data_IF_046142126190
#
_entry.id   IF_046142126190
#
_cell.length_a   1.000
_cell.length_b   1.000
_cell.length_c   1.000
_cell.angle_alpha   90.00
_cell.angle_beta   90.00
_cell.angle_gamma   90.00
#
_symmetry.space_group_name_H-M   'P 1'
#
loop_
_entity.id
_entity.type
_entity.pdbx_description
1 polymer ?
#
# COMPACT_ATOMS: atom_id res chain seq x y z
N UNK A 1 -31.00 9.21 2.70
CA UNK A 1 -29.43 9.39 2.73
C UNK A 1 -29.23 8.66 3.39
N UNK A 2 -27.90 7.80 3.41
CA UNK A 2 -27.50 7.16 4.17
C UNK A 2 -25.58 7.33 4.09
N UNK A 3 -25.68 8.00 5.32
CA UNK A 3 -24.11 8.28 5.46
C UNK A 3 -23.76 9.62 5.08
N UNK A 4 -25.07 10.42 4.84
CA UNK A 4 -24.92 11.92 4.45
C UNK A 4 -24.70 11.86 2.63
N UNK A 5 -24.69 10.71 2.13
CA UNK A 5 -25.14 10.48 0.42
C UNK A 5 -26.24 10.18 0.11
N UNK A 6 -26.94 9.77 -1.31
CA UNK A 6 -28.01 9.53 -1.68
C UNK A 6 -27.43 8.40 -2.61
N UNK A 7 -27.87 7.06 -1.91
CA UNK A 7 -27.68 6.37 -2.84
C UNK A 7 -28.88 5.60 -3.55
N UNK A 8 -29.16 5.21 -4.92
CA UNK A 8 -29.74 3.86 -5.32
C UNK A 8 -30.01 2.98 -4.83
N UNK A 9 -31.45 2.46 -3.76
CA UNK A 9 -31.12 1.29 -3.50
C UNK A 9 -32.19 0.46 -4.52
N UNK A 10 -32.05 -1.09 -4.73
CA UNK A 10 -32.95 -1.98 -5.22
C UNK A 10 -34.34 -2.36 -4.18
N UNK A 11 -35.53 -1.88 -4.78
CA UNK A 11 -36.62 -2.48 -4.21
C UNK A 11 -36.88 -3.96 -4.14
N UNK A 12 -36.21 -4.97 -4.51
CA UNK A 12 -36.23 -6.36 -4.71
C UNK A 12 -34.79 -6.34 -4.06
N UNK A 13 -34.18 -8.02 -3.42
CA UNK A 13 -33.13 -8.55 -2.70
C UNK A 13 -32.60 -8.74 -4.22
N UNK A 14 -31.38 -8.31 -4.87
CA UNK A 14 -30.53 -8.57 -5.66
C UNK A 14 -29.09 -9.29 -5.35
N UNK A 15 -28.94 -9.20 -3.85
CA UNK A 15 -27.62 -10.01 -3.53
C UNK A 15 -27.85 -11.22 -3.70
N UNK A 16 -26.48 -12.13 -4.53
CA UNK A 16 -26.93 -13.36 -5.27
C UNK A 16 -27.62 -13.73 -6.45
N UNK A 17 -28.59 -12.61 -6.51
CA UNK A 17 -28.95 -12.62 -7.81
C UNK A 17 -29.22 -11.45 -9.08
N UNK A 18 -28.07 -11.60 -9.61
CA UNK A 18 -27.55 -10.63 -10.54
C UNK A 18 -28.85 -10.55 -12.18
N UNK A 19 -29.32 -11.54 -11.84
CA UNK A 19 -30.48 -11.04 -12.68
C UNK A 19 -32.06 -10.62 -12.82
N UNK A 20 -31.81 -10.57 -11.49
CA UNK A 20 -33.28 -8.91 -10.18
C UNK A 20 -32.77 -7.92 -10.20
N UNK A 21 -31.48 -7.74 -10.58
CA UNK A 21 -31.25 -6.02 -11.02
C UNK A 21 -31.58 -5.21 -11.55
N UNK A 22 -32.43 -4.07 -11.44
CA UNK A 22 -33.21 -3.42 -12.20
C UNK A 22 -32.17 -2.48 -13.09
N UNK A 23 -31.02 -2.56 -12.92
CA UNK A 23 -30.06 -1.87 -13.39
C UNK A 23 -28.94 -2.53 -14.57
N UNK A 24 -29.14 -2.30 -15.70
CA UNK A 24 -27.82 -3.50 -16.29
C UNK A 24 -26.45 -2.18 -16.35
N UNK A 25 -25.82 -2.72 -16.19
CA UNK A 25 -24.14 -2.17 -15.84
C UNK A 25 -23.79 -2.95 -17.56
N UNK A 26 -23.52 -2.26 -18.37
CA UNK A 26 -22.79 -2.00 -19.98
C UNK A 26 -21.50 -1.74 -19.79
N UNK A 27 -20.67 -0.77 -18.85
CA UNK A 27 -19.46 -0.30 -18.63
C UNK A 27 -18.11 -1.48 -18.49
N UNK A 28 -17.89 -1.68 -19.52
CA UNK A 28 -16.72 -2.58 -19.13
C UNK A 28 -15.24 -1.90 -18.42
N UNK A 29 -14.62 -2.19 -17.68
CA UNK A 29 -13.48 -2.18 -17.02
C UNK A 29 -12.24 -1.49 -18.31
N UNK A 30 -12.05 -0.16 -18.04
CA UNK A 30 -11.18 0.16 -19.52
C UNK A 30 -9.67 -0.44 -19.06
N UNK A 31 -9.30 -0.64 -20.65
CA UNK A 31 -8.04 -1.44 -20.36
C UNK A 31 -7.04 -0.36 -20.01
N UNK A 32 -6.58 -0.52 -18.91
CA UNK A 32 -4.94 0.99 -18.35
C UNK A 32 -4.62 1.02 -19.78
N UNK A 33 -4.35 2.13 -19.59
CA UNK A 33 -3.38 3.00 -20.21
C UNK A 33 -2.28 2.84 -20.80
N UNK A 34 -1.90 2.81 -22.42
CA UNK A 34 0.01 2.72 -22.63
C UNK A 34 0.67 3.82 -21.78
N UNK A 35 0.96 3.74 -21.49
CA UNK A 35 2.51 4.35 -20.08
C UNK A 35 3.49 4.18 -21.51
N UNK A 36 4.37 4.85 -22.11
CA UNK A 36 5.61 5.19 -22.48
C UNK A 36 6.96 5.30 -21.75
N UNK A 37 7.91 5.69 -22.35
CA UNK A 37 9.30 5.76 -21.76
C UNK A 37 10.38 4.24 -21.52
N UNK A 38 11.11 4.55 -21.23
CA UNK A 38 12.35 3.69 -20.88
C UNK A 38 12.39 3.03 -19.53
N UNK A 39 11.84 3.58 -18.69
CA UNK A 39 11.23 3.49 -17.26
C UNK A 39 9.73 3.46 -16.55
N UNK A 40 9.38 3.08 -15.95
CA UNK A 40 8.15 3.33 -15.85
C UNK A 40 7.98 3.26 -14.45
N UNK A 41 7.50 4.23 -13.49
CA UNK A 41 7.47 4.29 -12.07
C UNK A 41 5.50 4.55 -11.30
N UNK A 42 5.24 3.48 -10.58
CA UNK A 42 3.89 3.55 -10.37
C UNK A 42 3.90 3.54 -8.92
N UNK A 43 2.88 4.23 -8.25
CA UNK A 43 2.39 4.36 -6.63
C UNK A 43 1.55 3.18 -6.72
N UNK A 44 0.91 2.94 -5.54
CA UNK A 44 0.00 1.90 -5.12
C UNK A 44 -0.02 1.96 -3.47
N UNK A 45 -1.13 2.10 -2.97
CA UNK A 45 -1.76 1.82 -1.69
C UNK A 45 -1.82 0.41 -1.89
N UNK A 46 -1.13 0.05 -0.55
CA UNK A 46 -2.02 -1.72 -0.79
C UNK A 46 -2.66 -2.00 0.69
N UNK A 47 -3.94 -0.70 1.11
CA UNK A 47 -4.92 -1.10 1.94
C UNK A 47 -4.14 -1.47 3.14
N UNK A 48 -3.52 -0.93 4.37
CA UNK A 48 -2.73 -1.91 5.52
C UNK A 48 -2.65 -3.01 5.24
N UNK A 49 -1.34 -3.58 4.32
CA UNK A 49 -1.26 -4.38 4.01
C UNK A 49 -0.24 -4.74 5.51
N UNK A 50 -0.67 -5.48 6.23
CA UNK A 50 -0.21 -6.03 7.34
C UNK A 50 0.32 -7.47 6.97
N UNK A 51 1.57 -8.43 7.83
CA UNK A 51 1.49 -9.37 8.17
C UNK A 51 1.48 -9.98 9.15
N UNK A 52 1.07 -9.11 10.60
CA UNK A 52 0.51 -9.54 11.25
C UNK A 52 -0.77 -9.61 11.53
N UNK A 53 -1.61 -10.52 11.85
CA UNK A 53 -3.17 -10.32 12.06
C UNK A 53 -3.61 -10.05 13.13
N UNK A 54 -5.34 -9.36 13.32
CA UNK A 54 -5.98 -9.07 14.09
C UNK A 54 -6.01 -10.44 15.20
N UNK A 55 -5.84 -11.82 14.64
CA UNK A 55 -6.39 -12.67 15.42
C UNK A 55 -5.09 -13.05 16.45
N UNK A 56 -4.30 -12.94 16.12
CA UNK A 56 -3.18 -12.72 16.94
C UNK A 56 -2.80 -11.77 18.05
N UNK A 57 -3.70 -10.78 17.81
CA UNK A 57 -3.25 -9.46 18.98
C UNK A 57 -4.86 -10.10 20.11
N UNK A 58 -3.95 -10.26 20.84
CA UNK A 58 -5.23 -10.37 22.20
C UNK A 58 -6.30 -8.83 22.51
N UNK A 59 -7.32 -9.47 22.94
CA UNK A 59 -8.10 -8.28 22.71
C UNK A 59 -8.89 -7.90 21.54
N UNK A 60 -8.06 -8.05 20.17
CA UNK A 60 -8.63 -7.36 18.77
C UNK A 60 -9.65 -7.93 18.41
N UNK A 61 -10.48 -7.14 17.89
CA UNK A 61 -11.72 -7.33 17.23
C UNK A 61 -11.90 -7.23 15.81
N UNK A 62 -13.05 -7.60 15.29
CA UNK A 62 -12.85 -7.11 13.37
C UNK A 62 -13.72 -6.93 13.33
N UNK A 63 -14.23 -5.79 12.01
CA UNK A 63 -15.13 -5.12 11.29
C UNK A 63 -15.48 -7.27 10.67
N UNK A 64 -16.87 -7.53 10.70
CA UNK A 64 -17.46 -8.47 10.36
C UNK A 64 -17.92 -8.39 8.48
N UNK A 65 -17.69 -9.75 7.78
CA UNK A 65 -18.39 -9.24 6.74
C UNK A 65 -20.07 -9.41 6.63
N UNK A 66 -20.76 -9.97 5.78
CA UNK A 66 -22.08 -10.32 5.41
C UNK A 66 -22.34 -11.67 5.71
N UNK A 67 -21.17 -12.17 6.64
CA UNK A 67 -21.52 -13.73 6.87
C UNK A 67 -21.09 -13.78 8.25
N UNK A 68 -20.95 -12.84 8.69
CA UNK A 68 -20.53 -12.69 10.31
C UNK A 68 -18.93 -12.64 10.93
N UNK A 69 -18.27 -12.63 9.49
CA UNK A 69 -16.47 -13.57 9.74
C UNK A 69 -15.97 -12.34 9.36
N UNK A 70 -14.91 -12.15 10.76
CA UNK A 70 -13.91 -11.37 10.80
C UNK A 70 -13.34 -10.53 9.58
N UNK A 71 -13.13 -9.90 9.09
CA UNK A 71 -12.19 -9.59 7.53
C UNK A 71 -11.03 -8.41 7.68
N UNK A 72 -11.09 -7.21 8.35
CA UNK A 72 -10.15 -6.23 9.11
C UNK A 72 -10.11 -5.97 10.46
N UNK A 73 -8.53 -6.21 11.04
CA UNK A 73 -8.54 -5.98 12.53
C UNK A 73 -9.49 -4.56 12.83
N UNK A 74 -9.98 -4.56 13.90
CA UNK A 74 -10.80 -2.96 14.45
C UNK A 74 -10.18 -3.02 15.82
N UNK A 75 -10.14 -1.84 16.51
CA UNK A 75 -10.01 -1.62 17.89
C UNK A 75 -8.40 -2.10 18.19
N UNK A 76 -7.35 -2.66 17.39
CA UNK A 76 -5.94 -3.61 17.71
C UNK A 76 -5.15 -2.36 17.60
N UNK A 77 -3.67 -2.53 17.46
CA UNK A 77 -2.39 -1.90 16.85
C UNK A 77 -2.69 -2.42 15.65
N UNK A 78 -2.73 -4.01 15.48
CA UNK A 78 -2.14 -4.37 13.35
C UNK A 78 -3.59 -3.34 13.22
N UNK A 79 -3.81 -2.85 11.90
CA UNK A 79 -4.45 -2.46 10.67
C UNK A 79 -5.19 -3.13 9.97
N UNK A 80 -4.59 -4.42 9.20
CA UNK A 80 -4.82 -4.91 8.01
C UNK A 80 -5.78 -6.17 8.45
N UNK A 81 -5.37 -7.29 8.03
CA UNK A 81 -6.30 -8.33 8.06
C UNK A 81 -6.80 -9.18 9.16
N UNK A 82 -8.13 -9.30 9.62
CA UNK A 82 -7.63 -10.28 10.72
C UNK A 82 -7.95 -11.42 11.22
N UNK A 83 -7.77 -12.47 9.79
CA UNK A 83 -7.84 -13.50 9.85
C UNK A 83 -6.30 -14.25 8.70
N UNK A 84 -6.11 -14.99 8.63
CA UNK A 84 -5.12 -15.93 7.59
C UNK A 84 -6.06 -15.95 6.53
N UNK A 85 -7.35 -16.00 6.01
CA UNK A 85 -7.98 -16.01 5.31
C UNK A 85 -8.28 -14.81 4.51
N UNK A 86 -8.65 -14.32 5.36
CA UNK A 86 -8.95 -12.67 5.08
C UNK A 86 -7.39 -12.33 4.38
N UNK A 87 -6.25 -11.95 5.40
CA UNK A 87 -5.10 -11.72 4.23
C UNK A 87 -4.42 -12.55 3.47
N UNK A 88 -4.83 -13.89 3.01
CA UNK A 88 -4.37 -14.29 1.75
C UNK A 88 -5.20 -13.84 0.31
N UNK A 89 -7.19 -13.56 1.02
CA UNK A 89 -7.18 -12.65 -0.34
C UNK A 89 -6.96 -11.51 -0.60
N UNK A 90 -6.56 -10.89 0.19
CA UNK A 90 -6.07 -9.54 0.53
C UNK A 90 -4.16 -9.16 -0.52
N UNK A 91 -3.06 -10.25 -0.22
CA UNK A 91 -2.21 -10.60 -0.56
C UNK A 91 -2.51 -10.76 -2.34
N UNK A 92 -3.17 -11.59 -2.22
CA UNK A 92 -3.36 -12.85 -3.85
C UNK A 92 -3.62 -11.32 -4.89
N UNK A 93 -4.69 -10.70 -4.30
CA UNK A 93 -5.38 -9.42 -4.98
C UNK A 93 -3.79 -8.15 -5.17
N UNK A 94 -3.43 -7.76 -4.25
CA UNK A 94 -2.14 -6.76 -4.41
C UNK A 94 -1.65 -7.31 -5.36
N UNK A 95 -0.90 -8.60 -5.31
CA UNK A 95 0.22 -9.15 -5.99
C UNK A 95 -0.40 -9.54 -7.68
N UNK A 96 -1.68 -9.68 -7.40
CA UNK A 96 -1.97 -9.40 -9.19
C UNK A 96 -2.52 -8.56 -10.00
N UNK A 97 -2.19 -7.04 -8.89
CA UNK A 97 -2.40 -5.79 -9.04
C UNK A 97 -0.80 -5.55 -9.29
N UNK A 98 0.08 -5.27 -8.72
CA UNK A 98 1.33 -4.66 -8.73
C UNK A 98 2.08 -5.59 -9.82
N UNK A 99 1.83 -7.00 -10.32
CA UNK A 99 2.34 -7.33 -11.33
C UNK A 99 1.47 -7.42 -12.60
N UNK A 100 0.88 -6.87 -12.59
CA UNK A 100 -0.26 -6.37 -13.72
C UNK A 100 0.35 -4.80 -13.94
N UNK A 101 0.85 -4.01 -13.04
CA UNK A 101 1.20 -2.72 -13.58
C UNK A 101 2.46 -2.24 -14.64
N UNK A 102 3.16 -3.38 -14.81
CA UNK A 102 4.04 -2.85 -15.79
C UNK A 102 5.66 -2.40 -15.26
N UNK A 103 5.32 -1.99 -13.70
CA UNK A 103 6.14 -1.09 -13.90
C UNK A 103 7.82 -1.84 -13.17
N UNK A 104 8.70 -0.68 -13.22
CA UNK A 104 10.51 -1.04 -12.72
C UNK A 104 10.55 -0.65 -11.30
N UNK A 105 9.62 0.13 -11.23
CA UNK A 105 9.41 0.91 -9.65
C UNK A 105 8.00 1.23 -9.09
N UNK A 106 7.85 0.88 -7.68
CA UNK A 106 6.81 0.98 -7.21
C UNK A 106 6.78 1.38 -5.95
N UNK A 107 6.45 2.82 -5.59
CA UNK A 107 5.83 3.35 -4.57
C UNK A 107 4.71 2.74 -3.78
N UNK A 108 5.24 2.31 -2.87
CA UNK A 108 3.99 1.23 -1.46
C UNK A 108 3.82 2.31 -0.73
N UNK A 109 2.14 2.37 -0.51
CA UNK A 109 2.01 3.42 0.81
C UNK A 109 1.11 2.04 1.60
N UNK A 110 1.07 2.32 3.14
CA UNK A 110 0.25 1.47 3.85
C UNK A 110 1.13 0.10 4.07
N UNK A 111 2.13 -0.20 4.04
CA UNK A 111 2.89 -1.22 4.64
C UNK A 111 3.28 -1.03 5.69
N UNK A 112 2.76 -2.42 6.56
CA UNK A 112 3.02 -2.16 7.74
C UNK A 112 4.82 -1.95 8.23
N UNK A 113 4.72 -1.49 9.71
CA UNK A 113 6.01 -0.94 10.37
C UNK A 113 6.22 -2.27 11.71
N UNK A 114 6.25 -3.42 11.79
CA UNK A 114 5.79 -4.35 12.79
C UNK A 114 7.15 -3.51 13.83
N UNK A 115 7.91 -2.73 13.95
CA UNK A 115 8.52 -2.07 14.99
C UNK A 115 7.48 -1.14 15.56
N UNK A 116 7.15 -0.31 14.76
CA UNK A 116 5.99 0.60 15.37
C UNK A 116 4.98 0.00 16.03
N UNK A 117 4.23 -0.81 15.62
CA UNK A 117 3.05 -1.99 16.24
C UNK A 117 3.40 -2.38 17.64
N UNK A 118 4.77 -2.75 17.89
CA UNK A 118 5.90 -3.28 18.58
C UNK A 118 5.33 -5.20 18.57
N UNK A 119 5.56 -5.58 17.74
CA UNK A 119 5.04 -7.11 17.07
C UNK A 119 6.56 -7.59 16.73
N UNK A 120 7.29 -6.81 16.59
CA UNK A 120 8.52 -7.05 15.62
C UNK A 120 9.60 -6.40 15.66
N UNK A 121 11.09 -6.96 15.33
CA UNK A 121 12.38 -6.14 15.45
C UNK A 121 12.84 -5.46 13.97
N UNK A 122 12.54 -5.87 13.03
CA UNK A 122 12.88 -6.02 11.55
C UNK A 122 11.35 -5.23 11.19
N UNK A 123 11.77 -4.14 11.06
CA UNK A 123 11.11 -2.93 9.95
C UNK A 123 10.47 -3.67 8.39
N UNK A 124 11.36 -4.06 7.63
CA UNK A 124 11.15 -4.63 6.59
C UNK A 124 10.19 -5.95 6.55
N UNK A 125 10.04 -6.75 7.81
CA UNK A 125 9.45 -8.02 7.75
C UNK A 125 8.21 -8.35 6.45
N UNK A 126 7.42 -7.09 6.59
CA UNK A 126 6.06 -7.09 6.25
C UNK A 126 6.32 -7.01 4.53
N UNK A 127 7.08 -6.44 4.12
CA UNK A 127 7.98 -5.66 2.96
C UNK A 127 8.58 -7.21 2.23
N UNK A 128 9.36 -7.45 3.38
CA UNK A 128 9.88 -8.91 2.57
C UNK A 128 9.37 -9.83 1.85
N UNK A 129 7.92 -10.09 3.02
CA UNK A 129 6.54 -11.10 2.73
C UNK A 129 6.01 -10.60 0.84
N UNK A 130 5.69 -9.44 1.14
CA UNK A 130 5.03 -9.04 0.24
C UNK A 130 5.77 -9.50 -1.36
N UNK A 131 7.24 -9.07 -0.99
CA UNK A 131 7.99 -9.28 -2.33
C UNK A 131 8.32 -10.65 -2.67
N UNK A 132 8.40 -12.28 -1.65
CA UNK A 132 8.37 -12.98 -1.62
C UNK A 132 7.03 -13.51 -2.42
N UNK A 133 6.31 -12.92 -1.88
CA UNK A 133 4.50 -13.52 -2.30
C UNK A 133 4.45 -13.32 -4.72
N UNK A 134 5.02 -11.31 -4.51
CA UNK A 134 5.58 -11.32 -5.73
C UNK A 134 5.96 -11.68 -6.75
N UNK A 135 7.42 -12.47 -6.21
CA UNK A 135 8.33 -13.47 -6.71
C UNK A 135 7.45 -14.53 -7.19
N UNK A 136 6.66 -15.16 -6.03
CA UNK A 136 6.03 -16.54 -6.41
C UNK A 136 5.89 -16.64 -7.18
N UNK A 137 4.57 -15.60 -7.84
CA UNK A 137 3.93 -15.59 -9.13
C UNK A 137 4.43 -14.87 -10.01
N UNK A 138 5.24 -13.85 -10.43
CA UNK A 138 5.95 -14.02 -11.37
C UNK A 138 7.13 -14.17 -11.91
N UNK A 139 7.53 -15.18 -10.75
CA UNK A 139 9.28 -16.06 -10.84
C UNK A 139 10.65 -14.86 -9.97
N UNK A 140 10.56 -15.77 -9.61
CA UNK A 140 12.04 -15.45 -8.48
C UNK A 140 12.97 -14.38 -9.33
N UNK A 141 13.11 -13.49 -8.13
CA UNK A 141 14.44 -12.58 -8.59
C UNK A 141 13.50 -11.24 -9.36
N UNK A 142 11.93 -11.52 -9.52
CA UNK A 142 11.62 -10.21 -10.64
C UNK A 142 11.34 -9.27 -9.71
N UNK A 143 11.19 -9.29 -8.76
CA UNK A 143 11.64 -7.96 -7.62
C UNK A 143 11.99 -7.83 -6.62
N UNK A 144 12.26 -7.06 -6.55
CA UNK A 144 13.42 -6.85 -5.00
C UNK A 144 12.83 -5.42 -4.25
N UNK A 145 12.78 -5.06 -2.76
CA UNK A 145 12.42 -4.36 -2.02
C UNK A 145 13.88 -3.72 -1.56
N UNK A 146 13.75 -2.05 -1.79
CA UNK A 146 14.81 -0.89 -1.32
C UNK A 146 15.02 -0.97 0.30
N UNK A 147 15.78 -1.64 1.27
CA UNK A 147 15.72 -1.82 2.72
C UNK A 147 15.99 -0.39 3.20
N UNK A 148 15.08 -0.21 4.46
CA UNK A 148 14.80 0.33 5.59
C UNK A 148 16.75 1.78 5.41
N UNK A 149 16.50 3.02 5.51
CA UNK A 149 17.26 3.17 5.63
C UNK A 149 18.21 2.92 7.44
N UNK A 150 19.39 3.02 7.57
CA UNK A 150 20.24 2.95 9.01
C UNK A 150 19.49 3.83 9.82
N UNK A 151 19.16 5.25 9.73
CA UNK A 151 18.48 5.81 10.44
C UNK A 151 17.14 6.20 10.01
N UNK A 152 15.86 6.07 11.06
CA UNK A 152 14.59 6.12 11.31
C UNK A 152 14.14 6.84 12.14
N UNK A 153 12.71 7.34 12.00
CA UNK A 153 12.27 8.81 12.50
C UNK A 153 12.10 7.89 13.96
N UNK A 154 12.33 8.70 15.16
CA UNK A 154 11.73 8.14 16.79
C UNK A 154 10.43 8.14 16.74
N UNK A 155 9.64 8.89 16.06
CA UNK A 155 8.06 8.60 15.71
C UNK A 155 7.92 8.05 14.87
N UNK A 156 7.32 7.37 14.45
CA UNK A 156 6.55 6.54 12.97
C UNK A 156 5.22 6.05 13.14
N UNK A 157 4.27 6.15 12.27
CA UNK A 157 3.09 4.66 12.31
C UNK A 157 2.89 3.62 12.00
N UNK A 158 2.15 2.79 12.72
CA UNK A 158 2.42 1.92 11.95
C UNK A 158 2.01 1.01 10.83
N UNK A 159 2.16 2.46 9.98
CA UNK A 159 2.15 2.33 8.62
C UNK A 159 3.33 2.91 7.85
N UNK A 160 3.89 2.62 7.01
CA UNK A 160 4.97 3.47 6.25
C UNK A 160 5.05 3.40 4.62
N UNK A 161 6.03 4.12 4.34
CA UNK A 161 6.26 4.14 2.66
C UNK A 161 7.28 3.15 2.68
N UNK A 162 7.30 2.49 1.68
CA UNK A 162 8.50 1.57 0.67
C UNK A 162 8.59 1.71 -0.40
N UNK A 163 9.74 1.26 -1.20
CA UNK A 163 10.00 1.10 -2.48
C UNK A 163 9.98 -0.64 -2.46
N UNK A 164 9.28 -0.62 -3.90
CA UNK A 164 9.98 -2.33 -4.44
C UNK A 164 10.29 -1.65 -5.41
N UNK A 165 10.94 -2.84 -6.49
CA UNK A 165 11.72 -2.32 -7.73
C UNK A 165 12.02 -3.78 -8.56
N UNK A 166 12.04 -3.66 -10.09
CA UNK A 166 12.99 -4.92 -10.59
C UNK A 166 14.52 -5.09 -11.05
N UNK A 167 15.31 -5.62 -10.34
CA UNK A 167 16.89 -5.41 -10.50
C UNK A 167 17.46 -5.86 -11.67
N UNK A 168 16.36 -6.00 -12.83
CA UNK A 168 16.40 -6.04 -13.97
C UNK A 168 16.85 -5.37 -14.72
N UNK A 169 16.12 -4.19 -14.31
CA UNK A 169 15.44 -2.84 -15.46
C UNK A 169 16.15 -1.63 -14.74
N UNK A 170 16.36 -1.66 -12.80
CA UNK A 170 16.91 -0.32 -11.97
C UNK A 170 17.51 -1.45 -11.08
N UNK A 171 18.55 -0.36 -10.43
CA UNK A 171 18.89 -0.68 -9.48
C UNK A 171 18.77 0.66 -8.57
N UNK A 172 18.77 0.44 -7.20
CA UNK A 172 18.51 1.33 -6.10
C UNK A 172 20.60 1.88 -5.62
N UNK A 173 20.64 3.50 -5.78
CA UNK A 173 21.87 3.99 -5.84
C UNK A 173 21.79 4.89 -4.32
N UNK A 174 23.15 3.88 -3.20
CA UNK A 174 23.32 4.35 -1.79
C UNK A 174 22.05 3.82 -1.40
N UNK A 175 21.34 4.65 -0.07
CA UNK A 175 20.62 4.16 0.70
C UNK A 175 19.17 5.46 0.76
N UNK A 176 17.96 4.62 1.00
CA UNK A 176 17.05 5.36 1.05
C UNK A 176 16.91 6.76 2.28
N UNK A 177 16.20 7.24 1.82
CA UNK A 177 16.47 8.26 2.65
C UNK A 177 14.77 9.31 3.11
N UNK A 178 14.71 9.17 4.39
CA UNK A 178 12.97 9.55 5.22
C UNK A 178 13.53 10.42 5.52
N UNK A 179 12.40 11.44 4.74
CA UNK A 179 12.28 13.36 5.61
C UNK A 179 11.52 12.84 6.80
N UNK A 180 12.51 13.62 7.63
CA UNK A 180 11.78 13.67 9.54
C UNK A 180 11.47 15.01 9.53
N UNK A 181 10.56 15.29 8.91
CA UNK A 181 10.07 16.94 9.47
C UNK A 181 8.88 17.04 10.54
N UNK A 182 9.05 17.47 11.04
CA UNK A 182 6.89 18.05 12.13
C UNK A 182 6.15 18.39 11.22
N UNK A 183 6.83 18.54 9.97
CA UNK A 183 4.86 18.80 9.13
C UNK A 183 4.56 17.69 8.95
N UNK A 184 4.95 16.48 8.62
CA UNK A 184 4.17 15.14 8.50
C UNK A 184 4.45 14.43 9.64
N UNK A 185 5.08 14.46 10.99
CA UNK A 185 5.26 13.62 12.36
C UNK A 185 3.53 13.84 12.89
N UNK A 186 3.10 12.78 13.23
CA UNK A 186 1.36 12.76 13.80
C UNK A 186 0.52 13.32 13.03
N UNK A 187 0.71 13.47 11.50
CA UNK A 187 -0.47 14.09 10.61
C UNK A 187 -0.43 13.11 9.53
N UNK A 188 0.39 12.88 9.27
CA UNK A 188 0.99 11.64 7.73
C UNK A 188 2.24 11.07 8.01
N UNK A 189 2.52 10.44 6.95
CA UNK A 189 3.41 9.47 7.09
C UNK A 189 4.82 10.36 6.23
N UNK A 190 6.19 10.17 7.23
CA UNK A 190 7.02 10.65 6.46
C UNK A 190 7.46 10.59 5.27
N UNK A 191 7.95 11.75 3.92
CA UNK A 191 7.81 11.24 2.79
C UNK A 191 9.33 10.01 2.90
N UNK A 192 9.45 9.48 1.78
CA UNK A 192 10.59 8.59 1.27
C UNK A 192 11.52 8.50 0.09
N UNK A 193 12.40 9.02 0.31
CA UNK A 193 13.12 9.38 -1.11
C UNK A 193 14.40 8.34 -1.46
N UNK A 194 14.36 7.79 -3.12
CA UNK A 194 15.13 6.72 -3.18
C UNK A 194 16.01 7.34 -4.75
N UNK A 195 16.90 7.44 -4.69
CA UNK A 195 17.42 7.26 -6.02
C UNK A 195 17.61 5.77 -6.75
N UNK A 196 17.34 6.07 -8.06
CA UNK A 196 17.53 4.70 -8.76
C UNK A 196 18.31 4.86 -9.92
N UNK A 197 19.39 3.87 -10.14
CA UNK A 197 19.83 3.75 -12.12
C UNK A 197 19.12 2.54 -12.76
N UNK A 198 19.46 3.26 -14.03
CA UNK A 198 18.84 2.13 -15.24
C UNK A 198 19.96 0.91 -15.25
N UNK A 199 19.81 -0.24 -15.06
CA UNK A 199 20.68 -1.26 -15.63
C UNK A 199 20.89 -0.61 -17.24
N UNK A 200 21.63 -1.12 -17.60
CA UNK A 200 21.96 -0.97 -18.48
C UNK A 200 23.53 -1.45 -19.18
N UNK A 201 23.61 -2.47 -20.09
CA UNK A 201 24.55 -3.25 -20.75
C UNK A 201 25.69 -2.27 -21.30
N UNK A 202 25.43 -0.92 -21.24
CA UNK A 202 26.84 -0.10 -21.65
C UNK A 202 27.65 0.64 -20.87
N UNK A 203 28.91 0.72 -21.36
CA UNK A 203 30.07 1.25 -20.44
C UNK A 203 29.70 2.51 -19.69
N UNK A 204 28.76 3.02 -20.30
CA UNK A 204 28.59 4.70 -19.45
C UNK A 204 28.00 4.54 -18.09
N UNK A 205 27.94 5.54 -17.43
CA UNK A 205 27.60 5.49 -16.27
C UNK A 205 25.71 5.72 -16.50
N UNK A 206 24.95 5.10 -16.18
CA UNK A 206 23.28 4.69 -16.76
C UNK A 206 23.06 6.62 -15.70
N UNK A 207 22.22 6.55 -16.58
CA UNK A 207 21.05 8.22 -15.97
C UNK A 207 20.37 7.63 -14.65
N UNK A 208 20.94 8.44 -13.34
CA UNK A 208 19.77 8.15 -12.18
C UNK A 208 18.53 8.84 -12.40
N UNK A 209 17.46 8.79 -11.55
CA UNK A 209 16.90 9.75 -10.99
C UNK A 209 16.53 9.42 -9.73
N UNK A 210 15.46 10.16 -8.99
CA UNK A 210 15.02 10.16 -7.84
C UNK A 210 13.60 10.10 -7.89
N UNK A 211 13.43 8.85 -7.07
CA UNK A 211 11.71 9.01 -6.53
C UNK A 211 11.19 9.65 -5.07
N UNK A 212 10.16 10.49 -5.20
CA UNK A 212 10.10 10.52 -3.89
C UNK A 212 8.48 10.04 -3.44
N UNK A 213 8.19 9.32 -2.36
CA UNK A 213 7.46 9.20 -2.27
C UNK A 213 6.19 9.66 -0.77
N UNK A 214 5.21 9.98 -1.20
CA UNK A 214 4.23 10.73 -0.08
C UNK A 214 3.06 10.00 -0.20
N UNK A 215 2.64 10.16 1.22
CA UNK A 215 1.41 9.68 1.71
C UNK A 215 0.80 10.37 2.36
N UNK A 216 0.14 11.51 1.96
CA UNK A 216 -0.57 12.42 2.86
C UNK A 216 -1.35 12.03 3.61
N UNK A 217 -2.48 12.64 4.46
CA UNK A 217 -3.27 12.67 5.32
C UNK A 217 -4.41 12.46 4.60
N UNK A 218 -5.18 11.44 5.11
CA UNK A 218 -6.63 11.16 4.21
C UNK A 218 -7.14 11.68 4.36
N UNK A 219 -8.45 12.47 3.73
CA UNK A 219 -9.71 13.64 3.57
C UNK A 219 -10.32 12.80 5.18
N UNK A 220 -10.76 13.53 6.05
CA UNK A 220 -11.45 12.99 7.24
C UNK A 220 -11.90 13.79 8.24
N UNK A 221 -10.83 14.73 8.92
CA UNK A 221 -10.75 15.84 10.02
C UNK A 221 -9.60 16.30 9.75
N UNK A 222 -9.92 17.48 10.12
CA UNK A 222 -8.55 18.93 10.53
C UNK A 222 -8.12 18.04 11.48
N UNK A 223 -6.66 18.14 11.40
CA UNK A 223 -6.19 18.17 13.26
C UNK A 223 -6.56 19.37 13.67
N UNK A 224 -6.42 19.25 15.12
CA UNK A 224 -6.62 20.38 15.81
C UNK A 224 -5.48 21.03 15.82
N UNK A 225 -5.28 22.35 15.46
CA UNK A 225 -3.92 23.34 15.34
C UNK A 225 -3.33 23.39 13.95
N UNK A 226 -4.28 23.00 12.83
CA UNK A 226 -3.62 22.62 11.49
C UNK A 226 -3.84 24.84 10.95
N UNK A 227 -2.83 24.58 10.40
CA UNK A 227 -2.99 25.57 9.45
C UNK A 227 -3.95 26.77 8.97
N UNK A 228 -4.43 27.54 8.57
CA UNK A 228 -5.46 27.39 7.70
C UNK A 228 -5.15 27.20 5.71
N UNK A 229 -5.98 26.86 5.40
CA UNK A 229 -5.74 26.28 4.38
C UNK A 229 -5.04 25.06 4.61
N UNK A 230 -4.80 23.97 5.24
CA UNK A 230 -5.10 22.66 5.22
C UNK A 230 -6.16 21.79 5.67
N UNK A 231 -7.28 22.44 4.99
CA UNK A 231 -8.60 21.90 4.91
C UNK A 231 -9.18 20.73 4.23
N UNK A 232 -9.17 19.56 4.49
CA UNK A 232 -10.24 18.70 3.64
C UNK A 232 -11.34 19.30 3.01
N UNK A 233 -10.93 19.76 1.45
CA UNK A 233 -12.18 20.32 0.65
C UNK A 233 -12.88 19.37 -0.13
#
# INVERSE_FOLDING_TARGET
PRHGSFLFQPTSMVAGHPDRSPVTITGERPSPPTVGGDTRVATFNVLNYFSDLGVDESGCSGYPDRTGAFVTAKKCKVRGAFSREAFANQEAKIVAAINALGADVVALEEIENPVAVGVGTDRDASLARLVEALNKDAGAGTWAYVPSPGSVPKAEDVIRIAFIYKPATVAPVGPSLIHDDPAFTGLARQPLAQEFARVTGERSAPASFVVVANHFKSKGSVPEGAPAGNVDS
#
